data_IF_319792438521
#
_entry.id   IF_319792438521
#
_cell.length_a   1.000
_cell.length_b   1.000
_cell.length_c   1.000
_cell.angle_alpha   90.00
_cell.angle_beta   90.00
_cell.angle_gamma   90.00
#
_symmetry.space_group_name_H-M   'P 1'
#
loop_
_entity.id
_entity.type
_entity.pdbx_description
1 polymer ?
#
# COMPACT_ATOMS: atom_id res chain seq x y z
N UNK A 1 -19.81 -6.26 18.99
CA UNK A 1 -18.28 -5.68 18.66
C UNK A 1 -18.17 -4.44 19.19
N UNK A 2 -18.78 -3.51 18.41
CA UNK A 2 -18.87 -2.22 18.37
C UNK A 2 -18.84 -1.35 19.41
N UNK A 3 -19.61 -1.77 20.78
CA UNK A 3 -19.99 -1.11 21.98
C UNK A 3 -18.49 -1.21 22.75
N UNK A 4 -17.89 -2.55 22.43
CA UNK A 4 -16.17 -2.85 22.98
C UNK A 4 -15.50 -1.66 22.66
N UNK A 5 -15.49 -1.26 21.46
CA UNK A 5 -14.62 -0.35 20.60
C UNK A 5 -14.30 0.83 21.21
N UNK A 6 -15.88 1.56 21.43
CA UNK A 6 -16.27 2.56 21.77
C UNK A 6 -15.43 2.67 23.35
N UNK A 7 -15.62 1.85 24.03
CA UNK A 7 -15.84 1.33 25.67
C UNK A 7 -14.27 1.65 26.13
N UNK A 8 -13.43 1.41 24.92
CA UNK A 8 -11.59 1.62 25.23
C UNK A 8 -11.16 2.67 24.30
N UNK A 9 -12.07 3.80 23.61
CA UNK A 9 -11.36 4.72 22.94
C UNK A 9 -10.78 5.44 24.20
N UNK A 10 -9.73 6.21 23.69
CA UNK A 10 -8.81 7.54 25.11
C UNK A 10 -8.29 6.62 26.31
N UNK A 11 -8.68 5.36 26.42
CA UNK A 11 -8.03 4.49 27.59
C UNK A 11 -6.60 4.11 27.28
N UNK A 12 -5.47 3.91 28.02
CA UNK A 12 -4.76 3.04 28.11
C UNK A 12 -4.98 1.83 27.29
N UNK A 13 -6.02 1.17 27.57
CA UNK A 13 -6.37 -0.48 26.61
C UNK A 13 -6.38 -0.03 25.61
N UNK A 14 -7.30 0.95 25.05
CA UNK A 14 -7.21 1.55 23.80
C UNK A 14 -6.23 1.65 22.75
N UNK A 15 -4.68 2.42 23.55
CA UNK A 15 -3.51 2.75 23.03
C UNK A 15 -2.24 1.72 22.85
N UNK A 16 -2.60 0.68 23.83
CA UNK A 16 -1.91 -0.54 24.03
C UNK A 16 -2.85 -1.47 22.39
N UNK A 17 -3.91 -1.90 22.45
CA UNK A 17 -4.54 -2.53 21.45
C UNK A 17 -4.50 -1.75 19.77
N UNK A 18 -4.24 -0.73 19.69
CA UNK A 18 -3.93 -0.11 19.05
C UNK A 18 -2.40 0.30 18.26
N UNK A 19 -1.41 -0.19 19.17
CA UNK A 19 -0.11 -0.34 18.87
C UNK A 19 0.05 -1.89 18.28
N UNK A 20 -0.45 -2.33 19.30
CA UNK A 20 -0.63 -4.14 18.87
C UNK A 20 -0.75 -4.13 17.71
N UNK A 21 -2.23 -3.58 17.00
CA UNK A 21 -2.46 -3.67 15.52
C UNK A 21 -1.89 -3.09 14.68
N UNK A 22 -0.98 -1.63 14.74
CA UNK A 22 -0.34 -1.04 13.84
C UNK A 22 1.15 -1.78 13.70
N UNK A 23 1.56 -2.72 14.97
CA UNK A 23 2.93 -3.56 14.70
C UNK A 23 2.53 -4.36 14.12
N UNK A 24 1.36 -5.48 14.51
CA UNK A 24 1.25 -6.73 13.82
C UNK A 24 0.80 -5.96 12.19
N UNK A 25 0.04 -5.21 11.55
CA UNK A 25 -0.11 -4.84 10.46
C UNK A 25 1.55 -4.64 9.82
N UNK A 26 2.40 -4.14 10.51
CA UNK A 26 3.84 -3.57 10.09
C UNK A 26 4.41 -5.43 9.72
N UNK A 27 4.14 -6.37 10.37
CA UNK A 27 5.16 -7.56 10.57
C UNK A 27 4.03 -7.96 9.35
N UNK A 28 2.92 -8.47 9.18
CA UNK A 28 2.38 -8.60 8.17
C UNK A 28 2.50 -8.59 6.88
N UNK A 29 2.45 -7.01 6.65
CA UNK A 29 3.27 -6.52 5.35
C UNK A 29 4.80 -6.67 4.97
N UNK A 30 5.39 -6.89 6.17
CA UNK A 30 7.09 -7.49 5.77
C UNK A 30 6.80 -8.76 5.04
N UNK A 31 5.87 -9.50 5.90
CA UNK A 31 5.96 -11.02 5.87
C UNK A 31 5.06 -11.53 4.14
N UNK A 32 4.32 -10.19 3.64
CA UNK A 32 3.65 -10.16 1.78
C UNK A 32 4.64 -9.85 1.39
N UNK A 33 5.69 -8.72 1.55
CA UNK A 33 6.77 -8.06 0.81
C UNK A 33 7.74 -9.74 0.49
N UNK A 34 8.29 -9.97 1.46
CA UNK A 34 9.14 -11.18 1.38
C UNK A 34 8.18 -12.47 0.60
N UNK A 35 7.05 -12.69 0.76
CA UNK A 35 6.04 -13.65 -0.42
C UNK A 35 6.66 -13.11 -1.75
N UNK A 36 6.56 -11.84 -2.35
CA UNK A 36 5.97 -11.01 -3.16
C UNK A 36 7.64 -11.01 -3.89
N UNK A 37 8.27 -11.14 -3.42
CA UNK A 37 10.05 -10.84 -3.49
C UNK A 37 10.31 -12.48 -4.01
N UNK A 38 9.71 -13.61 -3.51
CA UNK A 38 10.14 -15.08 -3.44
C UNK A 38 10.13 -15.32 -4.97
N UNK A 39 10.56 -16.90 -5.20
CA UNK A 39 11.05 -17.47 -6.43
C UNK A 39 9.81 -17.40 -7.40
N UNK A 40 8.60 -17.12 -7.30
CA UNK A 40 7.74 -17.12 -8.49
C UNK A 40 7.59 -16.15 -8.90
N UNK A 41 6.72 -16.07 -10.31
CA UNK A 41 6.58 -14.88 -10.96
C UNK A 41 5.87 -13.91 -10.01
N UNK A 42 5.62 -12.51 -11.05
CA UNK A 42 4.91 -11.62 -9.63
C UNK A 42 3.59 -11.29 -9.86
N UNK A 43 3.91 -11.90 -11.27
CA UNK A 43 1.47 -12.40 -11.86
C UNK A 43 1.20 -13.65 -10.41
N UNK A 44 1.74 -14.77 -10.56
CA UNK A 44 1.28 -15.64 -10.17
C UNK A 44 1.94 -15.16 -8.30
N UNK A 45 2.60 -14.87 -8.17
CA UNK A 45 2.50 -14.59 -6.60
C UNK A 45 1.50 -13.59 -5.88
N UNK A 46 0.60 -12.14 -7.09
CA UNK A 46 0.00 -11.48 -6.39
C UNK A 46 -0.93 -12.19 -6.87
N UNK A 47 -1.54 -12.88 -7.80
CA UNK A 47 -2.87 -13.85 -8.23
C UNK A 47 -3.28 -14.87 -6.81
N UNK A 48 -1.99 -15.09 -6.36
CA UNK A 48 -2.25 -16.48 -5.73
C UNK A 48 -2.84 -16.16 -4.39
N UNK A 49 -2.13 -14.65 -3.92
CA UNK A 49 -2.44 -14.08 -2.94
C UNK A 49 -3.89 -13.09 -2.74
N UNK A 50 -4.20 -12.91 -3.71
CA UNK A 50 -5.12 -11.78 -3.74
C UNK A 50 -6.45 -13.05 -3.84
N UNK A 51 -6.35 -13.92 -5.11
CA UNK A 51 -6.84 -15.14 -4.80
C UNK A 51 -7.72 -15.71 -3.39
N UNK A 52 -6.74 -16.21 -2.93
CA UNK A 52 -6.70 -16.43 -0.87
C UNK A 52 -7.47 -15.45 -0.35
N UNK A 53 -6.91 -14.46 -0.68
CA UNK A 53 -7.94 -13.29 -0.18
C UNK A 53 -9.05 -12.96 0.05
N UNK A 54 -9.77 -13.29 -1.60
CA UNK A 54 -10.86 -13.04 -2.02
C UNK A 54 -11.67 -14.30 -0.98
N UNK A 55 -11.16 -15.54 -1.59
CA UNK A 55 -11.46 -16.70 -0.63
C UNK A 55 -12.05 -16.85 0.97
N UNK A 56 -10.59 -16.17 1.64
CA UNK A 56 -10.76 -16.17 3.33
C UNK A 56 -12.17 -14.90 3.12
N UNK A 57 -12.25 -13.50 2.20
CA UNK A 57 -13.22 -12.93 2.69
C UNK A 57 -14.69 -12.73 2.38
N UNK A 58 -14.97 -13.95 1.14
CA UNK A 58 -16.27 -14.45 0.49
C UNK A 58 -17.00 -14.48 1.76
N UNK A 59 -16.99 -15.86 2.80
CA UNK A 59 -18.06 -16.08 3.79
C UNK A 59 -18.11 -14.94 4.35
N UNK A 60 -16.92 -13.67 4.76
CA UNK A 60 -17.78 -12.88 5.94
C UNK A 60 -18.54 -11.98 5.14
N UNK A 61 -18.29 -11.83 3.80
CA UNK A 61 -19.06 -10.54 2.98
C UNK A 61 -20.52 -11.33 2.82
N UNK A 62 -20.67 -12.53 2.33
CA UNK A 62 -21.90 -13.14 1.68
C UNK A 62 -22.58 -13.26 3.56
N UNK A 63 -22.22 -13.73 4.63
CA UNK A 63 -22.97 -14.02 5.56
C UNK A 63 -22.93 -13.39 7.08
N UNK A 64 -22.17 -12.36 6.59
CA UNK A 64 -21.82 -11.44 7.99
C UNK A 64 -21.89 -9.84 7.67
N UNK A 65 -21.94 -9.36 6.60
CA UNK A 65 -22.08 -8.25 5.89
C UNK A 65 -23.14 -7.79 5.52
N UNK A 66 -24.21 -6.92 5.63
CA UNK A 66 -25.08 -6.36 4.86
C UNK A 66 -24.87 -6.05 3.19
N UNK A 67 -25.98 -6.64 2.80
CA UNK A 67 -25.88 -6.45 0.77
C UNK A 67 -25.65 -4.98 0.92
N UNK A 68 -24.66 -4.71 -0.12
CA UNK A 68 -24.57 -2.82 -0.60
C UNK A 68 -25.81 -2.31 -1.13
N UNK A 69 -26.12 -1.20 -0.63
CA UNK A 69 -27.35 0.00 -1.34
C UNK A 69 -27.22 0.08 -2.72
N UNK A 70 -27.80 -0.04 -3.92
CA UNK A 70 -27.75 0.38 -5.11
C UNK A 70 -26.85 1.69 -5.48
N UNK A 71 -27.02 2.76 -4.08
CA UNK A 71 -26.32 4.18 -4.52
C UNK A 71 -24.89 3.66 -4.36
N UNK A 72 -24.50 2.87 -3.67
CA UNK A 72 -23.12 2.88 -3.33
C UNK A 72 -22.17 1.78 -4.86
N UNK A 73 -22.93 1.26 -5.38
CA UNK A 73 -22.54 0.21 -6.24
C UNK A 73 -21.37 0.84 -7.71
N UNK A 74 -21.91 2.40 -7.76
CA UNK A 74 -20.90 2.75 -8.11
C UNK A 74 -19.63 3.36 -7.53
N UNK A 75 -19.65 3.76 -6.39
CA UNK A 75 -18.29 3.68 -5.71
C UNK A 75 -17.72 2.69 -5.45
N UNK A 76 -18.23 1.39 -5.07
CA UNK A 76 -17.61 0.19 -5.15
C UNK A 76 -17.06 -0.55 -6.93
N UNK A 77 -17.87 0.30 -7.87
CA UNK A 77 -17.13 0.03 -9.07
C UNK A 77 -16.04 0.70 -9.32
N UNK A 78 -15.60 2.14 -8.88
CA UNK A 78 -14.62 2.77 -8.75
C UNK A 78 -13.33 2.66 -7.79
N UNK A 79 -13.58 1.80 -6.68
CA UNK A 79 -12.81 1.63 -6.07
C UNK A 79 -12.18 0.45 -6.32
N UNK A 80 -12.83 -1.18 -7.47
CA UNK A 80 -12.43 -2.22 -7.69
C UNK A 80 -11.57 -1.89 -9.04
N UNK A 81 -11.91 -0.58 -9.73
CA UNK A 81 -11.70 0.18 -11.17
C UNK A 81 -10.02 0.60 -10.45
N UNK A 82 -9.94 1.02 -9.50
CA UNK A 82 -8.84 1.89 -8.99
C UNK A 82 -7.47 0.47 -8.36
N UNK A 83 -8.04 -0.08 -7.65
CA UNK A 83 -7.64 -1.29 -7.32
C UNK A 83 -6.49 -2.17 -8.21
N UNK A 84 -7.74 -2.24 -9.31
CA UNK A 84 -7.51 -3.19 -10.52
C UNK A 84 -5.93 -2.27 -11.08
N UNK A 85 -6.16 -1.07 -11.80
CA UNK A 85 -5.43 -0.14 -12.55
C UNK A 85 -3.97 -0.32 -11.15
N UNK A 86 -4.08 -0.37 -9.82
CA UNK A 86 -2.90 0.15 -8.93
C UNK A 86 -2.23 -1.63 -9.37
N UNK A 87 -2.66 -2.42 -8.89
CA UNK A 87 -2.11 -3.84 -8.94
C UNK A 87 -2.06 -4.19 -10.23
N UNK A 88 -2.53 -3.98 -11.67
CA UNK A 88 -2.02 -4.32 -12.78
C UNK A 88 -0.49 -3.39 -13.15
N UNK A 89 -0.27 -2.20 -12.76
CA UNK A 89 0.92 -0.88 -12.54
C UNK A 89 1.87 -1.85 -11.37
N UNK A 90 1.44 -2.51 -11.08
CA UNK A 90 2.38 -2.74 -9.59
C UNK A 90 3.03 -4.20 -9.78
N UNK A 91 2.48 -4.68 -10.94
CA UNK A 91 2.95 -6.26 -12.04
C UNK A 91 4.05 -5.78 -12.65
N UNK A 92 3.66 -4.89 -13.36
CA UNK A 92 4.36 -4.33 -14.67
C UNK A 92 5.48 -3.60 -14.22
N UNK A 93 5.45 -3.20 -13.34
CA UNK A 93 6.86 -3.08 -12.14
C UNK A 93 8.02 -3.29 -11.54
N UNK A 94 7.27 -4.43 -11.27
CA UNK A 94 7.91 -5.89 -11.03
C UNK A 94 8.50 -6.66 -11.88
N UNK A 95 8.05 -6.68 -12.97
CA UNK A 95 8.10 -7.77 -14.04
C UNK A 95 9.50 -6.82 -14.79
N UNK A 96 9.71 -5.49 -15.12
CA UNK A 96 10.29 -4.84 -15.75
C UNK A 96 11.30 -4.26 -14.70
N UNK A 97 11.46 -4.26 -13.50
CA UNK A 97 12.92 -3.49 -12.71
C UNK A 97 12.68 -4.48 -11.46
N UNK A 98 14.03 -4.67 -10.88
CA UNK A 98 14.33 -5.15 -9.94
C UNK A 98 13.20 -5.10 -8.52
N UNK A 99 13.00 -6.20 -8.04
CA UNK A 99 12.10 -5.67 -6.89
C UNK A 99 12.93 -4.87 -5.38
N UNK A 100 14.29 -4.75 -5.26
CA UNK A 100 15.03 -4.43 -3.76
C UNK A 100 14.90 -2.75 -4.80
N UNK A 101 14.72 -2.24 -5.60
CA UNK A 101 14.82 -0.97 -6.42
C UNK A 101 13.13 -0.43 -6.91
N UNK A 102 12.54 -0.92 -7.15
CA UNK A 102 11.16 -0.67 -7.56
C UNK A 102 9.84 -0.46 -6.53
N UNK A 103 10.34 -1.52 -5.50
CA UNK A 103 9.84 -1.57 -4.37
C UNK A 103 9.77 -0.84 -3.24
N UNK A 104 10.94 0.15 -3.23
CA UNK A 104 11.00 1.25 -2.26
C UNK A 104 10.72 2.41 -2.99
N UNK A 105 10.76 2.31 -4.00
CA UNK A 105 9.88 3.43 -4.94
C UNK A 105 8.42 3.74 -5.27
N UNK A 106 7.70 2.45 -5.39
CA UNK A 106 6.30 2.79 -4.93
C UNK A 106 5.50 2.64 -3.71
N UNK A 107 6.43 2.41 -2.32
CA UNK A 107 6.35 2.39 -1.59
C UNK A 107 6.36 3.89 -0.68
N UNK A 108 7.64 4.97 -1.15
CA UNK A 108 7.94 5.85 -0.61
C UNK A 108 6.74 6.65 -1.79
N UNK A 109 6.49 6.68 -2.93
CA UNK A 109 5.69 7.52 -3.56
C UNK A 109 4.47 7.82 -3.25
N UNK A 110 3.62 6.66 -2.30
CA UNK A 110 2.46 6.35 -2.31
C UNK A 110 2.30 7.78 -0.85
N UNK A 111 2.75 7.20 0.37
CA UNK A 111 2.73 8.65 1.36
C UNK A 111 2.83 9.80 0.81
N UNK A 112 4.09 10.25 -0.12
CA UNK A 112 4.21 11.59 -0.43
C UNK A 112 2.89 12.16 -1.48
N UNK A 113 2.34 11.22 -2.44
CA UNK A 113 1.24 11.44 -2.85
C UNK A 113 -0.13 12.15 -1.84
N UNK A 114 0.08 11.18 -0.90
CA UNK A 114 -1.21 11.28 0.25
C UNK A 114 -1.08 12.61 1.11
N UNK A 115 0.17 12.81 1.64
CA UNK A 115 0.19 13.77 2.21
C UNK A 115 -0.09 15.11 1.64
N UNK A 116 0.35 15.28 -0.19
CA UNK A 116 0.04 16.23 -0.62
C UNK A 116 -1.53 16.49 -1.11
N UNK A 117 -1.85 15.10 -1.58
CA UNK A 117 -3.77 15.16 -1.51
C UNK A 117 -4.27 15.76 -0.43
N UNK A 118 -4.01 15.21 0.77
CA UNK A 118 -5.06 15.62 2.23
C UNK A 118 -4.52 17.09 1.97
N UNK A 119 -3.26 17.82 1.98
CA UNK A 119 -3.23 18.71 2.17
C UNK A 119 -4.10 19.94 0.89
N UNK A 120 -3.93 19.34 -0.52
CA UNK A 120 -4.85 19.90 -1.51
C UNK A 120 -6.29 20.24 -0.94
N UNK A 121 -6.79 18.18 -1.19
CA UNK A 121 -7.86 18.24 -1.90
C UNK A 121 -8.80 18.64 0.09
N UNK A 122 -8.49 18.13 1.21
CA UNK A 122 -8.86 18.15 2.21
C UNK A 122 -8.71 19.62 3.32
N UNK A 123 -7.50 20.07 2.70
CA UNK A 123 -7.18 21.61 3.54
C UNK A 123 -6.41 21.04 4.72
N UNK A 124 -6.01 19.95 4.83
CA UNK A 124 -5.37 19.68 5.81
C UNK A 124 -3.87 20.40 6.46
N UNK A 125 -3.50 20.85 7.37
CA UNK A 125 -2.19 21.87 7.91
C UNK A 125 -1.55 20.74 8.52
N UNK A 126 -0.24 20.56 8.22
CA UNK A 126 0.92 19.66 8.66
C UNK A 126 1.31 20.74 9.44
N UNK A 127 2.23 20.57 10.90
CA UNK A 127 3.53 20.69 11.45
C UNK A 127 4.16 21.02 11.15
N UNK A 128 5.35 21.70 11.49
CA UNK A 128 7.03 21.52 11.08
C UNK A 128 7.21 20.04 11.69
N UNK A 129 6.83 19.20 12.68
CA UNK A 129 7.52 17.94 13.21
C UNK A 129 7.17 16.71 12.04
N UNK A 130 5.76 17.09 11.75
CA UNK A 130 4.93 16.13 10.64
C UNK A 130 5.80 16.06 9.64
N UNK A 131 6.07 17.40 8.89
CA UNK A 131 6.69 17.48 7.47
C UNK A 131 8.24 16.75 7.68
N UNK A 132 8.58 17.14 8.81
CA UNK A 132 10.08 16.81 9.75
C UNK A 132 9.98 15.24 9.48
N UNK A 133 9.26 14.16 9.56
CA UNK A 133 8.72 13.00 9.81
C UNK A 133 8.91 12.37 8.49
N UNK A 134 7.88 13.18 7.36
CA UNK A 134 7.90 12.97 6.12
C UNK A 134 9.09 12.90 5.64
N UNK A 135 9.90 14.08 5.62
CA UNK A 135 11.25 13.88 5.30
C UNK A 135 12.77 13.05 5.51
N UNK A 136 12.34 12.30 6.69
CA UNK A 136 12.69 11.42 7.48
C UNK A 136 12.19 10.19 7.15
N UNK A 137 11.40 9.83 6.55
CA UNK A 137 10.92 8.96 5.98
C UNK A 137 10.99 8.43 4.52
N UNK A 138 10.88 9.30 3.52
CA UNK A 138 11.15 9.75 2.40
C UNK A 138 12.65 9.57 1.89
N UNK A 139 13.27 10.29 2.78
CA UNK A 139 14.95 9.97 2.42
C UNK A 139 15.56 8.58 2.88
N UNK A 140 14.92 7.64 3.90
CA UNK A 140 14.89 6.41 4.20
C UNK A 140 15.04 5.59 2.76
N UNK A 141 13.34 5.55 2.67
CA UNK A 141 13.48 4.84 1.48
C UNK A 141 13.77 5.15 -0.31
N UNK A 142 13.97 6.16 -0.01
CA UNK A 142 14.22 6.51 -1.75
C UNK A 142 16.09 6.69 -1.56
N UNK A 143 16.58 6.85 -0.16
CA UNK A 143 18.42 6.37 -0.31
C UNK A 143 18.30 5.04 -0.18
N UNK A 144 17.73 3.75 -0.09
CA UNK A 144 17.63 3.04 -0.30
C UNK A 144 17.31 2.26 -1.06
N UNK A 145 16.22 3.36 -1.95
CA UNK A 145 16.25 2.77 -3.74
C UNK A 145 17.60 3.39 -4.84
N UNK A 146 17.89 4.18 -4.36
CA UNK A 146 19.35 4.83 -4.90
C UNK A 146 20.38 4.16 -4.85
N UNK A 147 20.84 3.33 -3.23
CA UNK A 147 21.74 2.78 -3.21
C UNK A 147 21.50 1.42 -3.67
N UNK A 148 20.37 0.97 -4.06
CA UNK A 148 20.34 -0.32 -5.15
C UNK A 148 20.50 -0.07 -6.32
N UNK A 149 19.76 1.13 -7.12
CA UNK A 149 20.11 1.38 -8.24
C UNK A 149 21.81 1.35 -8.59
N UNK A 150 22.36 1.94 -7.73
CA UNK A 150 23.87 1.94 -7.64
C UNK A 150 24.55 0.83 -8.02
N UNK A 151 24.21 -0.07 -6.89
CA UNK A 151 24.95 -1.63 -6.44
C UNK A 151 24.37 -2.46 -7.69
N UNK A 152 22.78 -2.43 -7.70
CA UNK A 152 22.61 -3.98 -8.33
C UNK A 152 22.92 -3.36 -9.80
N UNK A 153 23.07 -4.67 -10.78
CA UNK A 153 22.80 -4.36 -11.93
C UNK A 153 22.19 -5.33 -12.68
N UNK A 154 21.35 -6.02 -12.26
CA UNK A 154 19.89 -6.51 -12.50
C UNK A 154 18.87 -5.67 -13.27
N UNK A 155 18.38 -5.98 -14.61
CA UNK A 155 17.39 -5.14 -15.28
C UNK A 155 17.45 -3.95 -15.52
N UNK A 156 18.72 -3.65 -15.90
CA UNK A 156 18.45 -2.32 -15.94
C UNK A 156 18.57 -0.95 -17.44
N UNK A 157 18.01 -2.04 -18.53
CA UNK A 157 17.30 -1.43 -19.57
C UNK A 157 15.95 -1.30 -19.34
N UNK A 158 15.64 -1.90 -18.68
CA UNK A 158 13.98 -2.18 -18.47
C UNK A 158 13.80 -0.78 -16.84
N UNK A 159 14.30 -0.51 -16.39
CA UNK A 159 14.48 -0.15 -15.08
C UNK A 159 13.95 1.74 -15.40
N UNK A 160 14.16 2.35 -16.34
CA UNK A 160 13.50 3.50 -16.69
C UNK A 160 11.92 3.68 -16.49
N UNK A 161 11.58 2.70 -17.73
CA UNK A 161 10.02 1.88 -17.49
C UNK A 161 9.63 1.75 -16.39
N UNK A 162 9.89 0.65 -15.52
CA UNK A 162 9.83 -0.08 -14.57
C UNK A 162 9.60 1.56 -13.40
N UNK A 163 10.55 2.44 -13.18
CA UNK A 163 10.39 3.77 -11.86
C UNK A 163 9.24 4.29 -12.67
N UNK A 164 8.71 4.45 -14.17
CA UNK A 164 7.70 5.33 -14.53
C UNK A 164 6.41 4.25 -13.63
N UNK A 165 6.65 3.06 -14.11
CA UNK A 165 5.07 2.06 -13.52
C UNK A 165 5.10 2.45 -11.97
N UNK A 166 6.64 2.76 -11.24
CA UNK A 166 6.51 3.12 -9.75
C UNK A 166 5.61 3.63 -9.24
N UNK A 167 5.98 4.81 -9.72
CA UNK A 167 5.48 6.36 -9.44
C UNK A 167 4.27 6.85 -9.49
N UNK A 168 3.50 5.80 -10.64
CA UNK A 168 2.11 6.16 -11.17
C UNK A 168 1.43 5.33 -10.28
N UNK A 169 1.95 3.79 -10.24
CA UNK A 169 1.71 3.01 -8.88
C UNK A 169 1.43 3.82 -7.47
N UNK A 170 2.38 4.34 -6.86
CA UNK A 170 2.08 5.46 -5.97
C UNK A 170 1.31 6.40 -5.96
N UNK A 171 1.07 6.54 -6.61
CA UNK A 171 0.09 8.07 -6.57
C UNK A 171 -1.54 6.87 -7.12
N UNK A 172 -1.98 5.60 -7.52
CA UNK A 172 -3.01 5.00 -7.43
C UNK A 172 -2.87 4.38 -5.85
N UNK A 173 -2.00 4.19 -5.17
CA UNK A 173 -2.21 3.84 -3.53
C UNK A 173 -2.75 5.17 -2.78
N UNK A 174 -2.22 6.31 -3.42
CA UNK A 174 -2.66 7.28 -2.46
C UNK A 174 -4.24 7.78 -2.96
N UNK A 175 -4.56 7.01 -4.53
CA UNK A 175 -6.45 7.56 -4.50
C UNK A 175 -6.78 6.40 -4.11
N UNK A 176 -6.58 5.33 -2.97
CA UNK A 176 -7.44 4.56 -2.62
C UNK A 176 -7.61 4.48 -1.16
N UNK A 177 -6.51 5.13 -0.72
CA UNK A 177 -5.83 5.60 0.89
C UNK A 177 -6.77 6.36 1.03
#
# INVERSE_FOLDING_TARGET
MTEWIYAIEGTEAGHQVALVLAVMAAFLHAVFGALQKGRFDPWLSRGAIDFGYGVMALPVALFFVPWPEPALWPIYGGVFLIHSIYKYLQAMAYTKGAYTVVYPVVRGTGPLFTVIGAYLIFGEVFTLTQWLGVAVLLSGIFGLALYNMMYLDAARDTLGTAMIFAVITGLFVALYT
#
